data_IF_977326339292
#
_entry.id   IF_977326339292
#
_cell.length_a   1.000
_cell.length_b   1.000
_cell.length_c   1.000
_cell.angle_alpha   90.00
_cell.angle_beta   90.00
_cell.angle_gamma   90.00
#
_symmetry.space_group_name_H-M   'P 1'
#
loop_
_entity.id
_entity.type
_entity.pdbx_description
1 polymer ?
#
# COMPACT_ATOMS: atom_id res chain seq x y z
N UNK A 1 -36.87 -38.75 -2.33
CA UNK A 1 -35.67 -39.10 -2.56
C UNK A 1 -34.89 -38.28 -3.47
N UNK A 2 -34.64 -37.14 -3.55
CA UNK A 2 -33.53 -36.62 -3.49
C UNK A 2 -32.68 -36.83 -4.56
N UNK A 3 -31.95 -35.69 -5.07
CA UNK A 3 -30.99 -35.23 -5.89
C UNK A 3 -30.27 -36.19 -6.98
N UNK A 4 -30.00 -35.50 -8.63
CA UNK A 4 -29.16 -34.37 -8.49
C UNK A 4 -28.73 -34.03 -10.15
N UNK A 5 -29.11 -32.45 -10.56
CA UNK A 5 -28.11 -32.28 -12.05
C UNK A 5 -28.70 -32.73 -13.35
N UNK A 6 -29.26 -31.86 -14.04
CA UNK A 6 -28.48 -31.59 -15.39
C UNK A 6 -28.99 -29.97 -15.37
N UNK A 7 -28.50 -28.69 -15.55
CA UNK A 7 -28.19 -27.47 -16.11
C UNK A 7 -27.87 -27.16 -17.59
N UNK A 8 -28.56 -27.32 -18.54
CA UNK A 8 -28.53 -26.77 -19.96
C UNK A 8 -29.75 -26.12 -19.91
N UNK A 9 -29.74 -24.75 -19.78
CA UNK A 9 -30.31 -24.00 -21.27
C UNK A 9 -29.97 -22.74 -21.07
N UNK A 10 -29.16 -22.18 -22.12
CA UNK A 10 -29.18 -20.59 -22.47
C UNK A 10 -29.88 -19.77 -22.26
N UNK A 11 -29.63 -18.63 -21.41
CA UNK A 11 -30.30 -17.50 -21.49
C UNK A 11 -29.51 -16.16 -22.14
N UNK A 12 -29.28 -15.77 -22.97
CA UNK A 12 -28.67 -14.50 -24.14
C UNK A 12 -29.19 -13.49 -23.66
N UNK A 13 -28.04 -12.48 -23.45
CA UNK A 13 -28.67 -10.98 -23.40
C UNK A 13 -29.08 -10.17 -21.89
N UNK A 14 -28.09 -9.78 -21.54
CA UNK A 14 -27.85 -8.13 -21.10
C UNK A 14 -26.46 -7.58 -21.37
N UNK A 15 -26.37 -6.73 -22.25
CA UNK A 15 -24.86 -6.45 -22.93
C UNK A 15 -25.63 -4.84 -21.72
N UNK A 16 -24.17 -4.93 -21.01
CA UNK A 16 -23.88 -3.56 -19.84
C UNK A 16 -22.81 -3.30 -19.92
N UNK A 17 -21.99 -2.43 -20.74
CA UNK A 17 -20.99 -1.62 -20.33
C UNK A 17 -19.58 -1.94 -20.24
N UNK A 18 -19.32 -2.22 -21.74
CA UNK A 18 -17.91 -2.10 -22.66
C UNK A 18 -17.56 -0.64 -22.45
N UNK A 19 -17.81 0.27 -21.32
CA UNK A 19 -17.66 1.11 -21.75
C UNK A 19 -16.28 2.22 -20.08
N UNK A 20 -15.84 1.13 -19.33
CA UNK A 20 -14.88 1.40 -18.11
C UNK A 20 -13.59 0.87 -18.72
N UNK A 21 -12.84 -0.06 -19.66
CA UNK A 21 -12.03 -0.46 -20.07
C UNK A 21 -11.60 0.44 -21.16
N UNK A 22 -12.66 0.67 -22.29
CA UNK A 22 -11.76 1.83 -23.54
C UNK A 22 -11.57 2.85 -23.82
N UNK A 23 -11.94 3.70 -22.48
CA UNK A 23 -10.96 4.97 -22.33
C UNK A 23 -9.46 5.64 -21.46
N UNK A 24 -8.68 4.29 -21.01
CA UNK A 24 -7.54 4.19 -20.55
C UNK A 24 -6.48 4.50 -22.11
N UNK A 25 -6.48 3.80 -23.13
CA UNK A 25 -5.42 3.22 -23.76
C UNK A 25 -5.04 4.34 -25.17
N UNK A 26 -6.06 5.48 -24.91
CA UNK A 26 -6.05 6.31 -26.11
C UNK A 26 -5.22 7.70 -25.72
N UNK A 27 -4.74 7.79 -24.68
CA UNK A 27 -3.77 8.95 -23.91
C UNK A 27 -2.80 8.52 -24.23
N UNK A 28 -2.03 8.23 -25.17
CA UNK A 28 0.20 8.16 -25.08
C UNK A 28 0.33 9.84 -25.79
N UNK A 29 0.59 10.55 -25.13
CA UNK A 29 1.15 11.42 -25.89
C UNK A 29 2.39 11.24 -26.47
N UNK A 30 2.69 11.61 -27.85
CA UNK A 30 4.01 11.42 -28.51
C UNK A 30 4.95 13.02 -28.15
N UNK A 31 5.02 13.15 -26.94
CA UNK A 31 6.12 14.58 -26.89
C UNK A 31 6.64 14.44 -25.34
N UNK A 32 7.43 14.51 -24.49
CA UNK A 32 7.91 14.71 -23.56
C UNK A 32 7.41 16.45 -23.19
N UNK A 33 7.71 16.98 -23.97
CA UNK A 33 7.63 18.27 -23.62
C UNK A 33 6.19 19.42 -23.20
N UNK A 34 5.23 18.36 -23.58
CA UNK A 34 3.98 19.17 -23.39
C UNK A 34 2.66 17.98 -22.59
N UNK A 35 3.25 17.08 -21.79
CA UNK A 35 2.29 16.08 -21.24
C UNK A 35 1.40 16.54 -20.18
N UNK A 36 0.13 17.05 -20.26
CA UNK A 36 -0.67 17.37 -19.68
C UNK A 36 -0.97 16.59 -18.44
N UNK A 37 -0.86 14.92 -18.66
CA UNK A 37 -0.67 13.78 -17.60
C UNK A 37 0.73 14.16 -16.63
N UNK A 38 1.77 14.31 -17.09
CA UNK A 38 2.54 14.43 -16.15
C UNK A 38 2.82 15.85 -15.67
N UNK A 39 2.40 17.09 -15.85
CA UNK A 39 1.98 18.12 -14.83
C UNK A 39 0.81 17.97 -14.14
N UNK A 40 -0.34 17.23 -14.67
CA UNK A 40 -1.49 17.22 -13.64
C UNK A 40 -0.81 15.91 -12.62
N UNK A 41 -0.46 14.93 -12.76
CA UNK A 41 0.80 13.96 -12.28
C UNK A 41 1.12 14.74 -10.81
N UNK A 42 1.87 15.56 -11.18
CA UNK A 42 2.71 16.90 -10.50
C UNK A 42 1.88 17.33 -9.63
N UNK A 43 0.87 17.89 -9.48
CA UNK A 43 -0.20 19.14 -9.16
C UNK A 43 -1.08 17.82 -8.26
N UNK A 44 -1.54 16.74 -8.53
CA UNK A 44 -1.97 15.46 -7.72
C UNK A 44 -1.00 15.05 -6.16
N UNK A 45 0.47 15.10 -7.11
CA UNK A 45 0.83 14.54 -5.54
C UNK A 45 1.71 15.50 -4.57
N UNK A 46 2.04 16.64 -5.29
CA UNK A 46 2.31 18.56 -4.50
C UNK A 46 0.55 18.29 -3.57
N UNK A 47 -0.18 18.42 -4.00
CA UNK A 47 -2.05 18.53 -3.29
C UNK A 47 -1.99 16.84 -2.05
N UNK A 48 -1.50 15.99 -2.58
CA UNK A 48 -1.60 14.91 -1.81
C UNK A 48 -0.60 14.82 -0.33
N UNK A 49 0.92 15.08 -1.35
CA UNK A 49 1.66 15.63 0.06
C UNK A 49 1.18 16.48 0.97
N UNK A 50 0.58 17.36 0.52
CA UNK A 50 -0.02 18.82 1.56
C UNK A 50 -0.86 18.66 2.28
N UNK A 51 -1.83 17.31 1.96
CA UNK A 51 -2.95 16.84 2.76
C UNK A 51 -2.47 16.06 3.64
N UNK A 52 -1.16 15.25 3.32
CA UNK A 52 -0.21 14.16 4.33
C UNK A 52 0.33 14.92 5.18
N UNK A 53 1.03 16.14 5.34
CA UNK A 53 2.07 16.85 5.88
C UNK A 53 1.02 17.80 6.94
N UNK A 54 -0.02 17.68 6.57
CA UNK A 54 -1.57 18.01 7.58
C UNK A 54 -2.04 16.93 8.17
N UNK A 55 -2.34 16.10 8.08
CA UNK A 55 -2.83 15.35 8.38
C UNK A 55 -2.38 14.17 9.85
N UNK A 56 -3.29 14.32 10.69
CA UNK A 56 -2.45 13.55 12.20
C UNK A 56 -2.49 12.33 11.28
N UNK A 57 -1.19 12.00 11.96
CA UNK A 57 -0.34 10.46 12.07
C UNK A 57 -0.40 10.18 13.40
N UNK A 58 -0.90 8.88 13.42
CA UNK A 58 -0.95 8.14 14.71
C UNK A 58 -0.03 6.81 14.45
N UNK A 59 0.63 6.25 15.34
CA UNK A 59 1.13 4.67 14.96
C UNK A 59 1.08 3.84 16.57
N UNK A 60 0.68 2.75 16.41
CA UNK A 60 0.38 1.62 17.25
C UNK A 60 1.11 0.65 17.22
N UNK A 61 1.58 0.35 18.45
CA UNK A 61 2.92 -1.50 18.45
C UNK A 61 1.88 -2.50 18.51
N UNK A 62 1.82 -3.18 17.96
CA UNK A 62 0.62 -4.48 17.99
C UNK A 62 1.58 -6.04 18.54
N UNK A 63 1.10 -6.82 18.62
CA UNK A 63 1.58 -8.20 19.12
C UNK A 63 1.55 -8.60 17.38
N UNK A 64 2.67 -9.91 17.08
CA UNK A 64 2.65 -10.54 16.12
C UNK A 64 2.54 -11.87 16.33
N UNK A 65 2.73 -13.03 15.47
CA UNK A 65 3.11 -14.37 15.47
C UNK A 65 4.29 -14.38 16.37
N UNK A 66 4.17 -16.35 16.85
CA UNK A 66 5.67 -16.17 17.44
C UNK A 66 5.84 -15.32 18.56
N UNK A 67 5.71 -14.28 19.29
CA UNK A 67 6.03 -13.72 20.19
C UNK A 67 6.45 -12.04 19.90
N UNK A 68 6.69 -11.99 18.32
CA UNK A 68 7.22 -10.91 17.90
C UNK A 68 6.35 -9.47 17.80
N UNK A 69 6.74 -8.25 16.99
CA UNK A 69 5.81 -7.18 17.30
C UNK A 69 5.75 -6.80 15.52
N UNK A 70 4.72 -5.81 15.39
CA UNK A 70 4.28 -5.20 14.37
C UNK A 70 3.51 -4.38 14.65
N UNK A 71 3.31 -3.26 13.71
CA UNK A 71 2.92 -1.76 13.80
C UNK A 71 1.77 -1.28 12.71
N UNK A 72 0.89 -0.70 13.33
CA UNK A 72 -0.18 0.18 12.79
C UNK A 72 -0.48 1.50 12.62
N UNK A 73 -0.72 2.02 11.51
CA UNK A 73 -0.64 3.63 11.09
C UNK A 73 -2.16 4.01 10.93
N UNK A 74 -2.83 5.03 11.63
CA UNK A 74 -3.64 5.66 11.49
C UNK A 74 -3.66 6.60 10.66
N UNK A 75 -4.20 7.25 9.59
CA UNK A 75 -4.22 9.05 9.26
C UNK A 75 -5.56 9.54 9.04
N UNK A 76 -5.80 10.14 10.49
CA UNK A 76 -7.12 11.18 10.29
C UNK A 76 -8.08 10.22 11.24
N UNK A 77 -7.27 9.49 11.89
CA UNK A 77 -8.12 8.33 12.68
C UNK A 77 -8.31 6.82 11.76
N UNK A 78 -7.95 6.76 10.62
CA UNK A 78 -8.95 5.63 10.09
C UNK A 78 -7.48 4.41 9.94
N UNK A 79 -7.76 3.56 9.82
CA UNK A 79 -6.45 2.65 9.97
C UNK A 79 -6.16 2.44 8.76
N UNK A 80 -4.70 2.88 7.79
CA UNK A 80 -4.21 2.80 6.58
C UNK A 80 -3.33 1.90 6.82
N UNK A 81 -2.36 1.05 7.41
CA UNK A 81 -1.70 0.36 7.54
C UNK A 81 -1.67 -0.59 8.99
N UNK A 82 -1.84 -2.05 8.31
CA UNK A 82 -1.16 -3.14 9.95
C UNK A 82 -0.34 -4.04 8.76
N UNK A 83 1.01 -3.95 9.37
CA UNK A 83 2.09 -4.36 9.31
C UNK A 83 2.50 -5.83 10.21
N UNK A 84 2.04 -6.82 9.84
CA UNK A 84 2.76 -7.96 11.19
C UNK A 84 3.95 -8.30 11.10
N UNK A 85 4.59 -7.86 9.81
CA UNK A 85 5.53 -8.98 9.10
C UNK A 85 6.58 -7.80 9.19
N UNK A 86 8.07 -7.64 9.20
CA UNK A 86 8.86 -6.93 8.53
C UNK A 86 9.15 -6.88 7.32
N UNK A 87 8.60 -5.72 6.78
CA UNK A 87 8.73 -5.06 5.00
C UNK A 87 10.17 -5.14 4.36
N UNK A 88 10.02 -5.75 3.36
CA UNK A 88 11.48 -5.92 2.77
C UNK A 88 12.13 -7.35 2.71
N UNK A 89 11.64 -8.05 4.04
CA UNK A 89 12.16 -9.46 4.03
C UNK A 89 11.18 -10.66 3.95
N UNK A 90 11.80 -11.54 3.43
CA UNK A 90 10.75 -12.59 3.37
C UNK A 90 10.67 -13.69 4.15
N UNK A 91 9.27 -13.55 4.27
CA UNK A 91 8.42 -14.79 5.50
C UNK A 91 7.57 -14.05 6.56
N UNK A 92 7.39 -14.87 7.65
CA UNK A 92 6.25 -14.52 8.47
C UNK A 92 6.09 -14.19 9.93
N UNK A 93 7.26 -13.35 9.72
CA UNK A 93 7.72 -12.98 11.07
C UNK A 93 7.66 -11.37 11.22
N UNK A 94 7.39 -11.13 12.65
CA UNK A 94 7.41 -9.59 12.89
C UNK A 94 8.64 -9.46 13.32
N UNK A 95 8.93 -8.20 13.91
CA UNK A 95 10.07 -8.01 14.63
C UNK A 95 10.80 -8.33 15.93
N UNK A 96 11.27 -8.70 16.14
CA UNK A 96 12.01 -9.06 17.63
C UNK A 96 11.46 -8.10 19.00
N UNK A 97 11.86 -7.24 18.48
CA UNK A 97 11.63 -6.07 19.64
C UNK A 97 11.03 -4.99 19.19
N UNK A 98 10.23 -4.44 20.40
CA UNK A 98 9.76 -2.93 19.85
C UNK A 98 10.53 -2.07 19.40
N UNK A 99 11.72 -1.38 20.05
CA UNK A 99 12.20 -0.44 19.49
C UNK A 99 12.40 -0.38 18.04
N UNK A 100 12.48 -1.26 17.43
CA UNK A 100 13.20 -2.04 15.80
C UNK A 100 11.53 -1.34 15.31
N UNK A 101 10.32 -2.04 15.89
CA UNK A 101 9.56 -1.39 15.53
C UNK A 101 8.82 0.01 14.82
N UNK A 102 9.05 0.64 15.85
CA UNK A 102 8.88 2.10 16.40
C UNK A 102 10.11 2.82 15.09
N UNK A 103 11.21 2.26 15.24
CA UNK A 103 12.30 2.86 13.58
C UNK A 103 11.95 2.68 12.06
N UNK A 104 10.69 1.47 12.35
CA UNK A 104 9.86 1.26 10.74
C UNK A 104 8.87 1.86 11.03
N UNK A 105 8.17 2.20 11.63
CA UNK A 105 6.82 2.43 11.56
C UNK A 105 7.31 4.15 11.39
N UNK A 106 7.97 4.89 11.59
CA UNK A 106 8.49 6.12 11.73
C UNK A 106 9.17 6.41 10.60
N UNK A 107 9.75 5.97 10.00
CA UNK A 107 10.58 5.41 8.45
C UNK A 107 9.43 5.60 7.41
N UNK A 108 8.39 4.63 7.33
CA UNK A 108 7.06 4.44 6.67
C UNK A 108 6.27 5.62 6.64
N UNK A 109 6.20 6.35 7.56
CA UNK A 109 5.86 7.66 8.56
C UNK A 109 6.26 8.43 7.32
N UNK A 110 7.65 8.68 7.84
CA UNK A 110 8.48 9.59 6.64
C UNK A 110 8.31 9.42 5.62
N UNK A 111 8.29 8.34 4.61
CA UNK A 111 8.29 8.19 3.36
C UNK A 111 6.61 8.25 2.92
N UNK A 112 5.90 8.08 3.58
CA UNK A 112 4.44 8.67 3.56
C UNK A 112 4.32 10.23 3.31
N UNK A 113 4.86 10.92 3.93
CA UNK A 113 4.87 12.21 4.31
C UNK A 113 5.96 13.14 2.92
N UNK A 114 6.89 11.94 2.32
CA UNK A 114 7.51 12.67 1.15
C UNK A 114 6.70 12.44 0.03
N UNK A 115 5.54 11.59 0.08
CA UNK A 115 4.55 11.30 -1.06
C UNK A 115 4.93 9.69 -2.17
N UNK A 116 5.73 8.43 -1.31
CA UNK A 116 5.56 7.70 -1.15
C UNK A 116 4.50 6.58 -0.85
N UNK A 117 3.57 6.16 -1.77
CA UNK A 117 2.38 5.49 -1.81
C UNK A 117 2.53 4.06 -3.49
N UNK A 118 2.58 3.27 -2.33
CA UNK A 118 2.81 2.50 -0.86
C UNK A 118 4.09 2.23 -0.66
N UNK A 119 4.22 3.31 1.04
CA UNK A 119 5.72 3.33 1.49
C UNK A 119 6.11 1.78 1.62
N UNK A 120 7.10 2.06 1.18
CA UNK A 120 7.70 0.27 0.57
C UNK A 120 9.49 1.05 1.22
N UNK A 121 9.66 -0.22 1.80
CA UNK A 121 11.03 -0.18 2.87
C UNK A 121 11.77 -1.47 2.10
N UNK A 122 12.91 -1.18 1.97
CA UNK A 122 14.09 -2.03 1.33
C UNK A 122 14.92 -2.63 2.25
N UNK A 123 15.19 -4.16 1.72
CA UNK A 123 16.26 -4.60 2.80
C UNK A 123 17.96 -3.79 3.05
N UNK A 124 18.24 -2.75 2.46
CA UNK A 124 19.30 -2.07 2.54
C UNK A 124 18.93 -1.20 3.52
N UNK A 125 17.53 -0.57 3.18
CA UNK A 125 17.09 0.50 4.81
C UNK A 125 16.86 -0.30 6.05
N UNK A 126 16.87 -1.57 5.71
CA UNK A 126 16.60 -2.29 7.36
C UNK A 126 17.86 -2.19 7.78
N UNK A 127 19.47 -2.77 6.95
CA UNK A 127 20.36 -3.05 7.43
C UNK A 127 21.04 -1.57 7.71
N UNK A 128 21.17 -0.97 6.67
CA UNK A 128 21.44 1.00 7.51
C UNK A 128 21.02 1.22 9.06
N UNK A 129 19.57 0.77 9.07
CA UNK A 129 19.11 1.04 10.53
C UNK A 129 19.99 0.11 11.60
N UNK A 130 20.21 -0.97 11.35
CA UNK A 130 20.69 -2.26 11.87
C UNK A 130 19.73 -2.79 12.90
N UNK A 131 18.38 -3.04 11.84
CA UNK A 131 17.53 -3.59 11.78
C UNK A 131 17.81 -4.96 11.16
N UNK A 132 18.68 -5.98 11.97
CA UNK A 132 18.68 -7.19 10.98
C UNK A 132 17.70 -8.59 11.97
N UNK A 133 16.68 -8.89 11.44
CA UNK A 133 16.30 -10.34 11.88
C UNK A 133 16.83 -11.37 11.65
N UNK A 134 18.30 -11.31 11.71
CA UNK A 134 19.29 -12.37 11.61
C UNK A 134 19.53 -12.99 12.84
N UNK A 135 19.36 -14.78 11.92
CA UNK A 135 19.10 -15.81 13.64
C UNK A 135 20.57 -16.02 13.32
#
# INVERSE_FOLDING_TARGET
>A
MRAVLLFLFLNTILHFSTKAQSKLYDYLPLNENQDSIIFHYKQIKETNIAQMVKADIQYFIIKAEKETYGYTIFLDGHLVIEQKTIPGLSGSLGFKNIPDTHKIAELVIKKMKEGEMPPTISEHELIEMDITNRH
#
